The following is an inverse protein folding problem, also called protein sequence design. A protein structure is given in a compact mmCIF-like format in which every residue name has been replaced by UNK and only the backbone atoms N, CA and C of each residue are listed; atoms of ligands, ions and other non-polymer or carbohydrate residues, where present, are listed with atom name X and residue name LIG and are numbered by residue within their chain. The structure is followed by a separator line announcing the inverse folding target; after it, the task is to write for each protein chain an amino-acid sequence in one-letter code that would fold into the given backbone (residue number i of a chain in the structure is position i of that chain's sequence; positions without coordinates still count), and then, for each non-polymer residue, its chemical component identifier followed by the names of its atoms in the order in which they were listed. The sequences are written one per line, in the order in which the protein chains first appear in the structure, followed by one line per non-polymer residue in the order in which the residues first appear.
data_IF_967483259701
#
_entry.id   IF_967483259701
#
_cell.length_a   1.000
_cell.length_b   1.000
_cell.length_c   1.000
_cell.angle_alpha   90.00
_cell.angle_beta   90.00
_cell.angle_gamma   90.00
#
_symmetry.space_group_name_H-M   'P 1'
#
loop_
_entity.id
_entity.type
_entity.pdbx_description
1 polymer ?
#
# COMPACT_ATOMS: atom_id res chain seq x y z
N UNK A 1 10.41 -21.30 -40.79
CA UNK A 1 11.53 -19.88 -38.90
C UNK A 1 12.43 -20.16 -38.68
N UNK A 2 13.44 -18.95 -39.21
CA UNK A 2 14.88 -18.61 -39.46
C UNK A 2 15.80 -19.08 -38.01
N UNK A 3 17.11 -19.62 -38.14
CA UNK A 3 17.47 -19.77 -36.81
C UNK A 3 17.64 -18.27 -35.84
N UNK A 4 17.76 -17.96 -36.76
CA UNK A 4 18.16 -16.00 -36.16
C UNK A 4 16.69 -15.80 -35.19
N UNK A 5 15.42 -16.38 -35.77
CA UNK A 5 14.24 -15.82 -35.17
C UNK A 5 14.36 -16.68 -34.24
N UNK A 6 14.61 -17.86 -34.05
CA UNK A 6 14.30 -18.76 -32.66
C UNK A 6 15.31 -17.60 -32.03
N UNK A 7 16.96 -17.73 -32.15
CA UNK A 7 17.86 -17.38 -31.13
C UNK A 7 16.98 -15.82 -30.56
N UNK A 8 16.30 -15.03 -31.32
CA UNK A 8 15.90 -14.19 -30.72
C UNK A 8 14.86 -14.14 -30.25
N UNK A 9 14.02 -15.42 -30.39
CA UNK A 9 12.73 -15.78 -29.18
C UNK A 9 13.67 -15.89 -28.01
N UNK A 10 14.05 -16.76 -27.95
CA UNK A 10 15.00 -17.56 -26.97
C UNK A 10 16.14 -15.89 -26.05
N UNK A 11 16.59 -14.93 -26.83
CA UNK A 11 16.98 -13.55 -25.96
C UNK A 11 15.70 -12.92 -25.49
N UNK A 12 14.71 -12.74 -26.29
CA UNK A 12 13.57 -12.28 -25.41
C UNK A 12 13.10 -12.56 -24.21
N UNK A 13 13.45 -14.02 -23.78
CA UNK A 13 12.56 -14.81 -23.20
C UNK A 13 13.72 -14.85 -22.06
N UNK A 14 15.00 -14.71 -22.01
CA UNK A 14 15.99 -14.68 -21.22
C UNK A 14 16.31 -13.27 -20.75
N UNK A 15 15.54 -12.41 -21.53
CA UNK A 15 15.70 -11.09 -20.84
C UNK A 15 14.59 -10.82 -20.20
N UNK A 16 13.60 -11.19 -20.49
CA UNK A 16 12.42 -11.59 -19.70
C UNK A 16 12.57 -12.26 -18.28
N UNK A 17 12.99 -13.58 -18.14
CA UNK A 17 13.17 -14.09 -16.77
C UNK A 17 14.16 -13.49 -16.26
N UNK A 18 14.93 -12.42 -16.67
CA UNK A 18 15.93 -11.66 -15.63
C UNK A 18 15.51 -10.65 -14.98
N UNK A 19 14.73 -9.43 -16.29
CA UNK A 19 14.21 -8.55 -16.08
C UNK A 19 12.69 -8.94 -14.72
N UNK A 20 12.16 -9.82 -14.52
CA UNK A 20 11.63 -10.59 -13.39
C UNK A 20 12.50 -10.99 -11.95
N UNK A 21 13.55 -11.73 -12.19
CA UNK A 21 14.37 -11.76 -11.13
C UNK A 21 15.12 -10.79 -10.47
N UNK A 22 15.53 -9.80 -11.62
CA UNK A 22 15.77 -8.14 -10.79
C UNK A 22 14.50 -7.54 -10.42
N UNK A 23 13.36 -7.71 -10.63
CA UNK A 23 12.63 -6.45 -10.09
C UNK A 23 11.96 -7.45 -8.73
N UNK A 24 12.17 -8.44 -8.53
CA UNK A 24 12.28 -9.78 -7.37
C UNK A 24 13.00 -9.45 -6.49
N UNK A 25 14.23 -9.44 -6.65
CA UNK A 25 15.35 -9.44 -5.79
C UNK A 25 15.49 -7.99 -5.53
N UNK A 26 15.16 -6.97 -6.03
CA UNK A 26 14.66 -5.37 -5.31
C UNK A 26 14.22 -5.32 -4.85
N UNK A 27 12.87 -5.95 -5.15
CA UNK A 27 11.55 -5.88 -4.27
C UNK A 27 11.95 -6.46 -2.79
N UNK A 28 12.48 -7.84 -2.53
CA UNK A 28 13.25 -8.30 -1.17
C UNK A 28 14.45 -7.87 -0.93
N UNK A 29 15.07 -6.39 -1.35
CA UNK A 29 16.16 -6.43 -0.87
C UNK A 29 15.52 -5.05 -0.39
N UNK A 30 14.30 -4.12 -0.82
CA UNK A 30 13.59 -3.00 -0.40
C UNK A 30 12.95 -3.35 1.06
N UNK A 31 12.71 -4.49 0.74
CA UNK A 31 11.66 -5.11 2.19
C UNK A 31 12.50 -5.75 3.16
N UNK A 32 13.90 -5.94 3.16
CA UNK A 32 14.92 -6.49 3.96
C UNK A 32 15.47 -5.30 4.29
N UNK A 33 15.74 -4.41 3.41
CA UNK A 33 16.43 -3.00 4.46
C UNK A 33 15.39 -2.25 5.22
N UNK A 34 13.80 -2.47 4.92
CA UNK A 34 13.00 -1.68 5.51
C UNK A 34 12.92 -2.66 6.86
N UNK A 35 12.89 -3.85 7.10
CA UNK A 35 12.62 -4.54 8.05
C UNK A 35 13.90 -4.38 9.47
N UNK A 36 15.32 -4.44 8.55
CA UNK A 36 16.51 -3.93 9.35
C UNK A 36 16.37 -2.62 9.99
N UNK A 37 15.91 -1.68 9.07
CA UNK A 37 15.31 -0.53 9.53
C UNK A 37 14.06 -0.41 11.12
N UNK A 38 13.14 -0.91 10.72
CA UNK A 38 12.61 -1.26 11.36
C UNK A 38 12.94 -1.99 13.08
N UNK A 39 13.74 -2.88 12.83
CA UNK A 39 14.34 -3.31 14.07
C UNK A 39 15.51 -2.78 14.76
N UNK A 40 16.47 -1.33 14.51
CA UNK A 40 17.29 -0.90 15.03
C UNK A 40 16.35 0.03 15.61
N UNK A 41 14.83 0.44 14.95
CA UNK A 41 14.17 1.75 15.87
C UNK A 41 13.52 0.71 16.75
N UNK A 42 12.74 -0.44 16.55
CA UNK A 42 12.47 -0.57 17.51
C UNK A 42 13.42 -1.47 18.67
N UNK A 43 14.90 -1.54 18.57
CA UNK A 43 16.02 -1.77 19.54
C UNK A 43 16.20 -0.38 20.62
N UNK A 44 15.96 0.82 19.19
CA UNK A 44 16.31 1.90 20.43
C UNK A 44 15.43 1.97 21.18
N UNK A 45 13.99 2.13 20.81
CA UNK A 45 12.39 2.47 21.68
C UNK A 45 12.73 1.72 22.65
N UNK A 46 13.01 -0.13 22.35
CA UNK A 46 13.33 -0.66 23.46
C UNK A 46 14.27 -0.09 24.33
N UNK A 47 15.15 0.00 24.45
CA UNK A 47 16.60 1.03 25.02
C UNK A 47 15.97 1.44 26.04
N UNK A 48 15.14 2.85 24.88
CA UNK A 48 14.43 3.74 25.89
C UNK A 48 13.71 3.71 26.90
N UNK A 49 13.00 2.50 26.64
CA UNK A 49 11.85 2.38 27.16
C UNK A 49 12.02 1.33 28.81
N UNK A 50 13.61 0.49 28.31
CA UNK A 50 13.83 0.03 29.61
C UNK A 50 14.32 1.15 30.40
N UNK A 51 15.64 1.68 29.93
CA UNK A 51 15.82 2.64 30.80
C UNK A 51 14.70 3.41 31.55
N UNK A 52 13.53 3.77 31.12
CA UNK A 52 12.55 4.93 31.73
C UNK A 52 11.87 4.01 32.46
N UNK A 53 11.32 2.39 32.69
CA UNK A 53 11.58 1.32 33.54
C UNK A 53 12.41 1.29 34.48
N UNK A 54 13.33 1.29 34.73
CA UNK A 54 14.33 1.08 35.15
C UNK A 54 14.41 2.38 36.07
N UNK A 55 14.50 3.82 35.50
CA UNK A 55 14.17 4.81 36.17
C UNK A 55 12.59 4.97 37.70
N UNK A 56 11.66 4.08 36.66
CA UNK A 56 10.11 4.23 36.95
C UNK A 56 10.63 3.20 38.33
N UNK A 57 11.35 1.83 38.38
CA UNK A 57 11.23 1.16 38.87
C UNK A 57 12.12 1.54 40.43
N UNK A 58 13.39 2.47 39.83
CA UNK A 58 14.23 3.16 41.09
C UNK A 58 13.41 3.84 41.93
N UNK A 59 11.79 4.73 41.34
CA UNK A 59 11.11 6.07 41.75
C UNK A 59 10.29 5.27 42.63
N UNK A 60 9.13 4.18 42.35
CA UNK A 60 8.68 3.08 42.43
C UNK A 60 9.20 2.61 44.09
N UNK A 61 10.36 2.31 44.20
CA UNK A 61 11.39 1.94 45.48
C UNK A 61 11.08 2.57 46.30
N UNK A 62 11.13 4.20 46.05
CA UNK A 62 10.80 5.28 47.03
C UNK A 62 9.81 5.45 47.37
N UNK A 63 8.66 5.76 46.38
CA UNK A 63 7.32 6.19 46.68
C UNK A 63 6.28 5.27 46.34
N UNK A 64 5.09 5.16 47.16
CA UNK A 64 3.93 4.62 46.76
C UNK A 64 2.84 5.44 46.51
N UNK A 65 1.63 4.88 45.25
CA UNK A 65 0.08 5.18 45.97
C UNK A 65 0.07 5.61 44.02
N UNK A 66 -0.82 4.73 43.56
CA UNK A 66 -2.08 5.16 42.59
C UNK A 66 -2.04 6.29 41.66
N UNK A 67 -2.29 5.84 40.29
CA UNK A 67 -2.38 6.92 39.31
C UNK A 67 -3.72 6.40 38.62
N UNK A 68 -4.79 7.29 38.12
CA UNK A 68 -5.74 6.74 36.70
C UNK A 68 -5.40 6.95 35.53
N UNK A 69 -6.06 5.82 35.03
CA UNK A 69 -6.33 6.05 33.52
C UNK A 69 -7.40 7.23 33.35
N UNK A 70 -6.88 7.76 31.96
CA UNK A 70 -7.65 8.65 31.22
C UNK A 70 -8.70 8.01 30.10
N UNK A 71 -9.63 8.29 29.91
CA UNK A 71 -10.74 7.87 28.97
C UNK A 71 -10.62 8.47 27.87
N UNK A 72 -9.86 7.56 26.71
CA UNK A 72 -10.17 8.08 25.40
C UNK A 72 -11.43 8.33 24.52
N UNK A 73 -11.86 9.55 23.71
CA UNK A 73 -12.64 10.05 23.18
C UNK A 73 -12.93 9.52 21.83
N UNK A 74 -13.57 8.70 21.53
CA UNK A 74 -14.14 8.24 20.21
C UNK A 74 -13.64 9.43 19.26
N UNK A 75 -12.83 9.11 18.04
CA UNK A 75 -12.74 9.64 16.85
C UNK A 75 -13.78 9.29 15.95
N UNK A 76 -14.47 10.60 15.08
CA UNK A 76 -15.55 10.07 14.75
C UNK A 76 -14.78 10.15 12.99
N UNK A 77 -13.44 9.96 12.29
CA UNK A 77 -12.84 9.63 11.37
C UNK A 77 -13.19 7.84 10.99
N UNK A 78 -13.65 7.51 9.98
CA UNK A 78 -13.89 5.76 9.10
C UNK A 78 -12.64 5.48 9.62
N UNK A 79 -12.72 4.21 10.70
CA UNK A 79 -11.33 3.42 10.38
C UNK A 79 -11.09 2.58 9.23
N UNK A 80 -9.95 2.73 8.73
CA UNK A 80 -9.22 1.57 7.62
C UNK A 80 -9.82 0.01 8.36
N UNK A 81 -10.80 -0.40 7.45
CA UNK A 81 -10.78 -1.62 7.31
C UNK A 81 -9.84 -3.21 6.95
N UNK A 82 -9.35 -2.57 5.98
CA UNK A 82 -7.92 -3.61 5.08
C UNK A 82 -6.80 -2.57 5.14
N UNK A 83 -5.69 -3.50 4.64
CA UNK A 83 -4.37 -2.61 5.09
C UNK A 83 -4.35 -1.92 3.62
N UNK A 84 -5.16 -2.11 2.30
CA UNK A 84 -5.25 -0.98 1.11
C UNK A 84 -5.64 0.10 1.96
N UNK A 85 -6.77 0.12 2.53
CA UNK A 85 -7.45 1.53 3.09
C UNK A 85 -6.62 2.47 4.07
N UNK A 86 -5.58 1.74 4.54
CA UNK A 86 -4.46 1.93 5.43
C UNK A 86 -3.36 2.41 5.10
N UNK A 87 -3.15 1.90 3.85
CA UNK A 87 -2.02 2.49 2.46
C UNK A 87 -2.63 3.32 2.20
N UNK A 88 -3.89 3.92 1.36
CA UNK A 88 -4.62 4.61 0.79
C UNK A 88 -4.33 5.83 2.17
N UNK A 89 -4.62 5.89 3.00
CA UNK A 89 -5.00 6.98 4.40
C UNK A 89 -3.48 7.81 4.88
N UNK A 90 -2.58 6.95 4.10
CA UNK A 90 -0.85 7.41 4.62
C UNK A 90 -0.69 8.88 3.62
N UNK A 91 -0.37 9.49 4.69
CA UNK A 91 0.26 10.83 4.21
C UNK A 91 1.06 10.64 3.25
N UNK A 92 0.95 11.50 2.17
CA UNK A 92 2.38 11.81 0.84
C UNK A 92 3.58 11.74 1.63
N UNK A 93 3.69 12.61 2.35
CA UNK A 93 5.35 12.47 2.68
C UNK A 93 5.91 11.28 3.57
N UNK A 94 4.90 10.16 3.86
CA UNK A 94 5.36 9.13 4.41
C UNK A 94 5.69 7.87 3.40
N UNK A 95 4.35 8.27 2.36
CA UNK A 95 4.90 7.30 1.00
C UNK A 95 6.06 6.27 0.57
N UNK A 96 6.64 7.60 -0.04
CA UNK A 96 8.39 6.78 -0.46
C UNK A 96 9.59 5.89 1.15
N UNK A 97 9.06 6.15 2.53
CA UNK A 97 9.60 6.39 3.18
C UNK A 97 9.04 4.34 3.78
N UNK A 98 7.57 4.37 3.73
CA UNK A 98 6.66 2.93 4.24
C UNK A 98 6.56 2.44 3.52
N UNK A 99 6.28 2.89 1.91
CA UNK A 99 5.62 2.21 0.97
C UNK A 99 7.16 1.50 0.27
N UNK A 100 6.98 -0.23 -0.19
CA UNK A 100 7.99 -0.22 -1.72
C UNK A 100 7.13 -0.04 -3.08
N UNK A 101 8.20 0.00 -4.23
CA UNK A 101 7.52 0.76 -5.20
C UNK A 101 6.43 0.13 -5.30
N UNK A 102 6.31 -1.31 -5.69
CA UNK A 102 5.18 -1.73 -5.81
C UNK A 102 3.77 -1.56 -4.97
N UNK A 103 3.84 -1.52 -3.48
CA UNK A 103 2.79 -0.91 -2.78
C UNK A 103 2.41 0.74 -3.25
N UNK A 104 2.97 1.29 -3.44
CA UNK A 104 2.95 2.77 -3.97
C UNK A 104 2.05 3.43 -5.40
N UNK A 105 2.63 2.13 -5.57
CA UNK A 105 1.89 1.97 -7.14
C UNK A 105 0.01 1.12 -7.21
N UNK A 106 0.19 0.17 -6.06
CA UNK A 106 -1.35 -0.11 -5.41
C UNK A 106 -1.80 0.87 -4.91
N UNK A 107 -1.02 2.06 -3.98
CA UNK A 107 -2.29 2.58 -3.22
C UNK A 107 -2.36 3.68 -4.35
N UNK A 108 -1.68 4.25 -5.29
CA UNK A 108 -2.30 5.39 -6.71
C UNK A 108 -3.80 4.47 -7.21
N UNK A 109 -3.34 3.19 -7.70
CA UNK A 109 -4.88 2.97 -8.34
C UNK A 109 -6.04 2.50 -7.43
N UNK A 110 -5.53 2.70 -6.32
CA UNK A 110 -6.56 2.33 -4.82
C UNK A 110 -7.24 3.42 -4.66
N UNK A 111 -6.44 4.50 -4.86
CA UNK A 111 -6.62 6.22 -4.67
C UNK A 111 -7.97 6.55 -5.61
N UNK A 112 -7.97 6.31 -6.69
CA UNK A 112 -8.72 7.00 -7.73
C UNK A 112 -9.41 5.39 -8.42
N UNK A 113 -9.96 4.50 -7.64
CA UNK A 113 -10.75 2.75 -8.13
C UNK A 113 -12.21 3.86 -9.07
N UNK A 114 -12.27 4.85 -8.21
CA UNK A 114 -13.59 5.10 -9.40
C UNK A 114 -13.53 5.70 -10.54
N UNK A 115 -12.01 6.21 -10.78
CA UNK A 115 -11.90 6.78 -12.29
C UNK A 115 -11.17 5.77 -13.09
N UNK A 116 -10.37 4.98 -12.90
CA UNK A 116 -10.03 3.74 -13.73
C UNK A 116 -10.71 2.07 -13.71
N UNK A 117 -11.89 2.35 -12.66
CA UNK A 117 -12.89 1.43 -12.62
C UNK A 117 -14.17 1.45 -13.82
N UNK A 118 -14.35 -0.35 -13.97
CA UNK A 118 -16.11 -0.31 -14.75
C UNK A 118 -16.60 -0.81 -13.90
N UNK A 119 -17.96 -0.20 -13.84
CA UNK A 119 -18.98 -0.68 -12.63
C UNK A 119 -19.35 -2.39 -13.01
N UNK A 120 -19.37 -3.05 -11.98
CA UNK A 120 -19.82 -4.81 -12.74
C UNK A 120 -21.18 -5.46 -11.48
N UNK A 121 -21.53 -6.09 -11.47
CA UNK A 121 -22.44 -6.50 -10.70
C UNK A 121 -22.07 -6.89 -8.93
N UNK A 122 -20.85 -7.31 -8.88
CA UNK A 122 -20.11 -7.58 -7.92
C UNK A 122 -18.82 -6.35 -7.31
N UNK A 123 -19.33 -5.35 -7.81
CA UNK A 123 -18.80 -3.80 -7.38
C UNK A 123 -17.96 -3.36 -8.74
N UNK A 124 -16.79 -2.66 -8.64
CA UNK A 124 -15.72 -2.14 -9.38
C UNK A 124 -14.97 -3.22 -10.03
N UNK A 125 -15.01 -3.06 -11.32
CA UNK A 125 -13.48 -3.55 -12.01
C UNK A 125 -12.45 -3.30 -12.77
N UNK A 126 -10.84 -3.43 -12.68
CA UNK A 126 -10.32 -2.62 -13.48
C UNK A 126 -9.33 -3.82 -14.18
N UNK A 127 -9.41 -3.62 -15.41
CA UNK A 127 -8.66 -4.74 -16.23
C UNK A 127 -6.94 -4.36 -16.06
N UNK A 128 -6.45 -5.69 -16.48
CA UNK A 128 -4.99 -5.19 -16.66
C UNK A 128 -4.26 -4.52 -17.30
N UNK A 129 -5.15 -4.16 -18.39
CA UNK A 129 -5.21 -3.59 -19.81
C UNK A 129 -5.27 -2.07 -19.72
N UNK A 130 -6.09 -1.93 -18.71
CA UNK A 130 -6.52 -0.57 -18.20
C UNK A 130 -5.29 0.52 -17.06
N UNK A 131 -5.63 -0.93 -16.41
CA UNK A 131 -4.20 -0.77 -15.16
C UNK A 131 -2.76 -0.45 -15.81
N UNK A 132 -2.48 -0.97 -17.06
CA UNK A 132 -1.70 -0.78 -17.54
C UNK A 132 -1.46 0.54 -17.78
N UNK A 133 -2.64 1.18 -18.57
CA UNK A 133 -2.54 2.89 -18.83
C UNK A 133 -2.71 3.66 -18.12
N UNK A 134 -3.06 3.41 -17.01
CA UNK A 134 -2.91 4.26 -15.62
C UNK A 134 -1.61 4.21 -15.19
N UNK A 135 -0.91 2.80 -14.55
CA UNK A 135 0.34 3.17 -14.37
C UNK A 135 1.33 4.00 -15.46
N UNK A 136 0.96 3.97 -16.52
CA UNK A 136 2.15 4.80 -17.64
C UNK A 136 1.63 5.97 -17.61
N UNK A 137 -0.11 6.25 -16.92
CA UNK A 137 -0.10 7.87 -17.18
C UNK A 137 0.87 8.37 -15.37
N UNK A 138 0.62 7.50 -14.53
CA UNK A 138 1.76 7.80 -13.49
C UNK A 138 2.90 7.75 -14.03
N UNK A 139 3.79 7.33 -14.70
CA UNK A 139 4.78 6.93 -14.85
C UNK A 139 5.38 7.72 -15.71
N UNK A 140 6.13 8.54 -16.04
CA UNK A 140 6.52 8.91 -17.74
C UNK A 140 7.71 7.79 -18.36
N UNK A 141 7.72 6.75 -18.02
CA UNK A 141 8.12 5.59 -18.44
C UNK A 141 7.49 3.92 -18.63
N UNK A 142 7.69 3.27 -19.47
CA UNK A 142 7.10 2.26 -19.84
C UNK A 142 7.36 1.04 -18.96
N UNK A 143 5.49 0.90 -18.62
CA UNK A 143 5.55 0.13 -17.69
C UNK A 143 5.16 -1.51 -18.36
N UNK A 144 6.55 -2.52 -17.83
CA UNK A 144 5.82 -3.89 -18.38
C UNK A 144 5.20 -4.61 -17.80
N UNK A 145 4.26 -5.47 -18.16
CA UNK A 145 3.31 -6.51 -18.27
C UNK A 145 3.67 -6.88 -16.48
N UNK A 146 4.95 -7.33 -16.21
CA UNK A 146 5.05 -7.80 -14.67
C UNK A 146 4.76 -7.05 -13.65
N UNK A 147 5.08 -5.86 -14.17
CA UNK A 147 4.83 -4.81 -12.61
C UNK A 147 3.26 -5.04 -12.72
N UNK A 148 2.44 -4.53 -13.57
CA UNK A 148 1.15 -4.78 -13.97
C UNK A 148 0.76 -6.01 -12.74
N UNK A 149 1.15 -7.12 -13.55
CA UNK A 149 0.98 -8.60 -11.95
C UNK A 149 1.12 -8.40 -10.91
N UNK A 150 2.13 -7.67 -10.67
CA UNK A 150 2.78 -7.57 -9.16
C UNK A 150 2.21 -6.52 -8.71
N UNK A 151 1.58 -5.49 -9.44
CA UNK A 151 0.45 -4.39 -8.76
C UNK A 151 -1.09 -5.13 -8.42
N UNK A 152 -1.65 -6.17 -9.53
CA UNK A 152 -2.76 -6.75 -8.63
C UNK A 152 -2.46 -7.70 -7.90
N UNK A 153 -1.08 -8.03 -7.62
CA UNK A 153 -1.44 -9.16 -6.45
C UNK A 153 -1.07 -8.26 -5.40
N UNK A 154 -0.16 -7.23 -5.32
CA UNK A 154 -0.17 -6.13 -4.21
C UNK A 154 -2.10 -5.40 -3.12
N UNK A 155 -2.88 -5.28 -5.01
CA UNK A 155 -4.28 -5.20 -4.62
C UNK A 155 -5.02 -6.23 -4.17
N UNK A 156 -4.76 -7.52 -4.48
CA UNK A 156 -5.08 -9.09 -4.01
C UNK A 156 -4.99 -9.15 -1.90
N UNK A 157 -3.66 -8.84 -2.27
CA UNK A 157 -3.04 -8.87 -1.19
C UNK A 157 -3.47 -7.92 0.57
N UNK A 158 -3.53 -6.32 -0.55
CA UNK A 158 -3.55 -5.72 1.00
C UNK A 158 -5.62 -5.43 0.54
N UNK A 159 -6.17 -5.59 -0.08
CA UNK A 159 -7.82 -5.84 -0.04
C UNK A 159 -8.07 -7.33 0.32
N UNK A 160 -7.24 -8.01 0.79
CA UNK A 160 -8.08 -9.38 1.65
C UNK A 160 -9.56 -9.91 0.97
N UNK A 161 -10.41 -9.79 1.57
CA UNK A 161 -11.86 -10.17 0.94
C UNK A 161 -12.73 -9.52 0.27
N UNK A 162 -12.00 -8.37 0.20
CA UNK A 162 -12.63 -7.13 -0.49
C UNK A 162 -12.59 -7.09 -1.66
N UNK A 163 -11.54 -7.39 -2.07
CA UNK A 163 -10.82 -7.53 -3.45
C UNK A 163 -10.47 -8.86 -4.12
N UNK A 164 -10.29 -9.27 -5.04
CA UNK A 164 -10.65 -10.06 -6.07
C UNK A 164 -9.87 -9.96 -7.57
N UNK A 165 -9.32 -10.92 -7.80
CA UNK A 165 -8.53 -10.87 -9.26
C UNK A 165 -9.14 -12.23 -9.56
N UNK A 166 -9.90 -11.75 -10.94
CA UNK A 166 -10.36 -12.75 -11.66
C UNK A 166 -9.52 -12.52 -12.85
N UNK A 167 -9.58 -14.08 -13.66
CA UNK A 167 -9.04 -14.05 -14.83
C UNK A 167 -10.58 -14.44 -15.94
N UNK A 168 -10.04 -14.25 -17.13
CA UNK A 168 -10.76 -14.47 -18.31
C UNK A 168 -10.78 -15.12 -19.14
N UNK A 169 -11.47 -15.82 -20.20
CA UNK A 169 -11.11 -17.09 -20.91
C UNK A 169 -10.17 -16.76 -21.71
N UNK A 170 -9.28 -15.95 -21.68
CA UNK A 170 -8.61 -15.10 -23.27
C UNK A 170 -7.02 -14.89 -22.02
N UNK A 171 -7.09 -15.31 -20.87
CA UNK A 171 -5.94 -14.73 -19.79
C UNK A 171 -6.19 -13.42 -19.40
N UNK A 172 -6.74 -12.66 -19.57
CA UNK A 172 -7.03 -11.36 -18.96
C UNK A 172 -7.62 -11.58 -17.54
N UNK A 173 -5.93 -11.11 -16.53
CA UNK A 173 -6.75 -10.57 -15.44
C UNK A 173 -7.25 -9.47 -15.21
N UNK A 174 -8.28 -9.47 -14.13
CA UNK A 174 -9.10 -8.22 -14.00
C UNK A 174 -9.26 -8.48 -12.24
N UNK A 175 -9.03 -6.88 -11.86
CA UNK A 175 -9.00 -6.43 -10.31
C UNK A 175 -10.42 -6.26 -10.08
N UNK A 176 -11.26 -7.15 -8.67
CA UNK A 176 -12.50 -6.66 -8.45
C UNK A 176 -12.73 -6.15 -7.24
N UNK A 177 -13.18 -5.35 -7.12
CA UNK A 177 -13.70 -4.11 -5.88
C UNK A 177 -14.71 -4.08 -5.17
N UNK A 178 -15.20 -4.57 -3.58
CA UNK A 178 -16.32 -4.76 -3.36
C UNK A 178 -17.24 -3.45 -3.69
N UNK A 179 -18.26 -2.84 -3.77
CA UNK A 179 -18.71 -1.51 -3.39
C UNK A 179 -18.11 -1.23 -1.79
N UNK A 180 -18.45 -1.46 -0.78
CA UNK A 180 -18.00 -1.15 0.33
C UNK A 180 -16.79 -1.02 0.36
N UNK A 181 -15.87 -1.40 0.24
CA UNK A 181 -14.06 -0.62 0.18
C UNK A 181 -14.30 0.31 -0.92
N UNK A 182 -14.70 0.62 -1.96
CA UNK A 182 -14.60 1.70 -2.34
C UNK A 182 -15.58 2.73 -1.87
N UNK A 183 -16.39 2.55 -1.58
CA UNK A 183 -17.35 3.67 -0.10
C UNK A 183 -16.44 3.73 0.62
N UNK A 184 -15.50 3.14 1.15
CA UNK A 184 -14.98 3.39 2.66
C UNK A 184 -13.75 4.29 2.31
N UNK A 185 -12.88 4.16 1.26
CA UNK A 185 -11.87 4.48 0.68
C UNK A 185 -12.27 6.20 -0.35
N UNK A 186 -13.34 6.16 -0.52
CA UNK A 186 -13.88 7.85 -1.20
C UNK A 186 -14.30 8.80 0.49
N UNK A 187 -14.61 7.73 1.84
CA UNK A 187 -14.99 8.49 2.70
C UNK A 187 -13.66 8.74 3.57
N UNK A 188 -12.67 8.14 3.33
CA UNK A 188 -11.42 8.68 3.88
C UNK A 188 -10.86 9.70 3.49
N UNK A 189 -10.72 9.48 1.81
CA UNK A 189 -10.35 10.77 1.07
C UNK A 189 -11.22 12.18 1.38
N UNK A 190 -12.58 12.15 1.66
CA UNK A 190 -13.75 13.28 1.98
C UNK A 190 -12.74 13.84 3.51
N UNK A 191 -12.62 13.12 4.29
CA UNK A 191 -12.16 13.57 5.52
C UNK A 191 -11.09 13.97 5.81
N UNK A 192 -10.00 13.17 5.13
CA UNK A 192 -8.50 14.16 5.07
C UNK A 192 -8.26 14.94 4.02
N UNK A 193 -9.39 15.60 3.43
CA UNK A 193 -9.49 17.29 2.74
C UNK A 193 -10.27 18.14 3.35
N UNK A 194 -11.11 17.62 4.72
CA UNK A 194 -11.86 18.77 4.99
C UNK A 194 -11.26 19.27 6.54
N UNK A 195 -10.26 19.09 7.13
CA UNK A 195 -9.35 19.87 7.54
C UNK A 195 -8.55 20.79 7.53
N UNK A 196 -8.88 21.90 6.89
CA UNK A 196 -8.68 22.95 6.50
C UNK A 196 -9.30 24.25 5.88
N UNK A 197 -10.61 24.15 6.72
CA UNK A 197 -11.54 25.20 6.35
C UNK A 197 -11.76 25.78 8.02
N UNK A 198 -10.80 26.55 9.28
CA UNK A 198 -11.63 26.89 10.48
C UNK A 198 -10.63 27.60 11.27
N UNK A 199 -10.27 28.90 10.88
CA UNK A 199 -9.54 29.93 11.42
C UNK A 199 -10.07 31.18 10.60
N UNK A 200 -11.46 31.25 10.88
CA UNK A 200 -11.49 32.86 10.85
C UNK A 200 -11.05 33.45 11.87
N UNK A 201 -9.79 34.55 12.00
CA UNK A 201 -9.37 35.22 13.21
C UNK A 201 -10.35 36.67 12.25
N UNK A 202 -11.34 36.80 12.84
CA UNK A 202 -12.21 38.16 13.60
C UNK A 202 -11.20 39.28 14.11
N UNK A 203 -10.62 39.94 13.25
CA UNK A 203 -9.93 41.27 13.45
C UNK A 203 -10.61 42.90 13.33
#
# INVERSE_FOLDING_TARGET
MSKVEAENRELRQENQDQAERIDELEEELEELTRWRGGISNWTESNTDRIADLEDEVEEIKGTGDETPTPQGGESTTPEPQTPIEDVVDLPEGLVEDNLTANQERARFVAKDISDYSKSVPAGRAIKSSDLRKVLRAKEDSRVHTQTVSRVIERLDELGKSEVEVRESRSGERAVVFSEEIVSRIESLQRSSNDVVIGEEVCG
#
